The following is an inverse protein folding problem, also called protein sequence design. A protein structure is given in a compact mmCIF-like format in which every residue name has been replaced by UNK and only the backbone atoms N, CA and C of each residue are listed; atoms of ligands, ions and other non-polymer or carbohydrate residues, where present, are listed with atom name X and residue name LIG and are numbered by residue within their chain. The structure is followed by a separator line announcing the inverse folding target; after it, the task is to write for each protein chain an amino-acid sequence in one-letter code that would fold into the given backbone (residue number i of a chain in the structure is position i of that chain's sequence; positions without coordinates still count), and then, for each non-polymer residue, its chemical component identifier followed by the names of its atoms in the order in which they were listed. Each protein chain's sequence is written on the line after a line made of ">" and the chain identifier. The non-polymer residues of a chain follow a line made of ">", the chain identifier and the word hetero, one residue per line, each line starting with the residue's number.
data_IF_998305246019
#
_entry.id   IF_998305246019
#
_cell.length_a   1.000
_cell.length_b   1.000
_cell.length_c   1.000
_cell.angle_alpha   90.00
_cell.angle_beta   90.00
_cell.angle_gamma   90.00
#
_symmetry.space_group_name_H-M   'P 1'
#
loop_
_entity.id
_entity.type
_entity.pdbx_description
1 polymer ?
#
# COMPACT_ATOMS: atom_id res chain seq x y z
N UNK A 1 -69.21 14.35 -7.15
CA UNK A 1 -68.79 12.56 -7.35
C UNK A 1 -67.38 12.37 -8.25
N UNK A 2 -67.03 13.05 -8.85
CA UNK A 2 -65.87 12.89 -10.04
C UNK A 2 -64.37 12.45 -9.21
N UNK A 3 -64.58 13.78 -8.32
CA UNK A 3 -62.93 13.87 -7.60
C UNK A 3 -62.93 13.00 -6.81
N UNK A 4 -63.78 11.74 -6.06
CA UNK A 4 -63.22 10.60 -5.21
C UNK A 4 -62.91 9.51 -6.23
N UNK A 5 -63.16 9.24 -7.26
CA UNK A 5 -63.35 8.21 -8.34
C UNK A 5 -61.66 8.81 -8.99
N UNK A 6 -61.55 10.10 -9.09
CA UNK A 6 -60.05 10.37 -9.66
C UNK A 6 -58.98 10.20 -8.99
N UNK A 7 -59.36 10.14 -6.71
CA UNK A 7 -58.00 10.23 -6.30
C UNK A 7 -57.77 8.53 -5.66
N UNK A 8 -58.88 7.78 -5.89
CA UNK A 8 -58.82 6.29 -5.85
C UNK A 8 -58.43 6.02 -7.43
N UNK A 9 -58.19 6.65 -8.53
CA UNK A 9 -57.75 5.73 -9.52
C UNK A 9 -55.86 6.25 -9.43
N UNK A 10 -55.33 7.47 -8.82
CA UNK A 10 -54.23 7.71 -8.43
C UNK A 10 -53.95 7.21 -7.63
N UNK A 11 -54.68 6.40 -6.64
CA UNK A 11 -53.83 5.77 -5.43
C UNK A 11 -53.78 4.40 -6.35
N UNK A 12 -54.36 3.42 -6.76
CA UNK A 12 -54.30 2.45 -7.46
C UNK A 12 -52.92 2.44 -8.22
N UNK A 13 -53.16 3.80 -9.23
CA UNK A 13 -51.78 3.89 -9.98
C UNK A 13 -50.58 3.91 -9.22
N UNK A 14 -50.69 4.64 -8.05
CA UNK A 14 -49.14 4.75 -7.03
C UNK A 14 -49.44 3.22 -6.40
N UNK A 15 -49.75 2.43 -6.11
CA UNK A 15 -50.08 0.92 -5.55
C UNK A 15 -49.20 0.14 -6.43
N UNK A 16 -49.86 0.27 -8.16
CA UNK A 16 -49.22 -1.23 -9.08
C UNK A 16 -47.96 -0.63 -9.27
N UNK A 17 -47.35 0.78 -9.16
CA UNK A 17 -45.78 1.20 -9.76
C UNK A 17 -45.63 0.99 -8.72
N UNK A 18 -45.24 0.88 -7.26
CA UNK A 18 -44.61 0.24 -6.71
C UNK A 18 -44.11 -1.81 -6.42
N UNK A 19 -43.50 -1.81 -7.81
CA UNK A 19 -42.88 -2.84 -7.47
C UNK A 19 -41.35 -2.97 -6.67
N UNK A 20 -41.76 -4.05 -5.54
CA UNK A 20 -40.39 -4.20 -4.50
C UNK A 20 -39.45 -3.96 -5.51
N UNK A 21 -39.03 -3.10 -5.45
CA UNK A 21 -36.81 -3.23 -6.32
C UNK A 21 -36.42 -4.16 -5.33
N UNK A 22 -36.71 -5.86 -5.36
CA UNK A 22 -36.12 -6.46 -5.17
C UNK A 22 -34.40 -6.71 -5.47
N UNK A 23 -33.67 -6.38 -4.47
CA UNK A 23 -32.28 -6.73 -4.78
C UNK A 23 -32.08 -7.66 -5.76
N UNK A 24 -31.95 -7.31 -7.23
CA UNK A 24 -31.75 -8.44 -7.67
C UNK A 24 -30.16 -9.36 -7.19
N UNK A 25 -30.44 -10.48 -6.42
CA UNK A 25 -29.50 -11.58 -6.51
C UNK A 25 -28.99 -11.26 -7.13
N UNK A 26 -27.30 -11.54 -7.31
CA UNK A 26 -26.85 -11.85 -8.84
C UNK A 26 -26.57 -13.47 -8.96
N UNK A 27 -27.22 -13.85 -10.39
CA UNK A 27 -26.93 -15.09 -10.55
C UNK A 27 -25.62 -15.32 -10.32
N UNK A 28 -25.75 -16.58 -9.14
CA UNK A 28 -24.51 -17.36 -9.03
C UNK A 28 -24.38 -18.22 -10.19
N UNK A 29 -23.13 -18.86 -10.56
CA UNK A 29 -22.32 -20.17 -11.47
C UNK A 29 -21.94 -21.25 -10.87
N UNK A 30 -21.75 -22.19 -11.27
CA UNK A 30 -20.24 -23.01 -10.68
C UNK A 30 -19.27 -23.03 -11.90
N UNK A 31 -18.34 -22.40 -11.01
CA UNK A 31 -16.78 -22.60 -12.33
C UNK A 31 -15.92 -23.25 -11.57
N UNK A 32 -14.85 -23.13 -11.76
CA UNK A 32 -13.40 -23.25 -11.76
C UNK A 32 -12.17 -22.20 -11.71
N UNK A 33 -12.19 -21.85 -10.61
CA UNK A 33 -11.61 -20.55 -11.04
C UNK A 33 -10.04 -20.84 -10.09
N UNK A 34 -8.83 -20.03 -10.46
CA UNK A 34 -7.40 -20.42 -10.14
C UNK A 34 -7.49 -19.54 -8.73
N UNK A 35 -7.29 -19.70 -7.34
CA UNK A 35 -6.89 -19.11 -6.08
C UNK A 35 -5.47 -19.38 -6.21
N UNK A 36 -4.77 -18.16 -5.49
CA UNK A 36 -3.57 -17.99 -5.34
C UNK A 36 -2.93 -17.15 -4.50
N UNK A 37 -1.96 -17.69 -3.82
CA UNK A 37 -0.80 -17.19 -2.98
C UNK A 37 0.77 -16.17 -3.58
N UNK A 38 0.39 -14.89 -4.59
CA UNK A 38 1.27 -14.70 -5.41
C UNK A 38 2.58 -13.74 -4.72
N UNK A 39 3.80 -14.33 -4.88
CA UNK A 39 4.27 -13.41 -4.49
C UNK A 39 4.74 -12.05 -5.27
N UNK A 40 4.54 -10.92 -4.81
CA UNK A 40 4.28 -9.81 -5.06
C UNK A 40 5.44 -8.87 -4.97
N UNK A 41 7.00 -9.01 -4.57
CA UNK A 41 8.43 -8.81 -4.56
C UNK A 41 8.49 -8.35 -3.10
N UNK A 42 7.77 -8.36 -2.13
CA UNK A 42 8.06 -8.13 -0.65
C UNK A 42 7.45 -9.83 0.03
N UNK A 43 6.20 -9.68 -0.02
CA UNK A 43 5.11 -10.71 0.97
C UNK A 43 4.43 -11.38 -0.35
N UNK A 44 3.45 -11.94 0.29
CA UNK A 44 2.34 -12.71 -0.38
C UNK A 44 0.99 -11.80 -0.45
N UNK A 45 0.59 -12.15 -1.67
CA UNK A 45 -0.97 -11.49 -1.80
C UNK A 45 -1.80 -12.43 -2.18
N UNK A 46 -3.61 -12.58 -1.65
CA UNK A 46 -4.28 -13.77 -1.39
C UNK A 46 -5.20 -13.11 -2.91
N UNK A 47 -5.38 -13.37 -4.03
CA UNK A 47 -5.36 -13.09 -5.32
C UNK A 47 -7.04 -14.57 -5.87
N UNK A 48 -7.83 -13.97 -6.77
CA UNK A 48 -8.01 -15.60 -7.75
C UNK A 48 -8.46 -14.68 -8.85
N UNK A 49 -8.05 -15.78 -9.82
CA UNK A 49 -8.31 -15.34 -11.50
C UNK A 49 -9.81 -15.58 -11.49
N UNK A 50 -10.61 -14.83 -12.34
CA UNK A 50 -11.62 -15.32 -12.44
C UNK A 50 -11.79 -16.37 -13.60
N UNK A 51 -12.92 -16.83 -13.56
CA UNK A 51 -12.94 -18.22 -14.74
C UNK A 51 -12.76 -18.03 -16.15
N UNK A 52 -13.59 -16.59 -16.52
CA UNK A 52 -13.50 -16.31 -18.06
C UNK A 52 -12.22 -15.33 -18.31
N UNK A 53 -11.07 -15.22 -17.36
CA UNK A 53 -9.41 -14.83 -17.71
C UNK A 53 -8.78 -16.19 -18.10
N UNK A 54 -8.78 -15.77 -18.93
CA UNK A 54 -7.32 -17.01 -20.01
C UNK A 54 -5.89 -16.97 -19.68
N UNK A 55 -5.42 -15.46 -18.64
CA UNK A 55 -4.02 -15.12 -18.70
C UNK A 55 -3.85 -15.26 -16.83
N UNK A 56 -2.86 -15.70 -16.28
CA UNK A 56 -2.63 -15.42 -14.92
C UNK A 56 -1.22 -14.60 -14.94
N UNK A 57 -0.65 -14.11 -14.15
CA UNK A 57 0.34 -13.09 -14.13
C UNK A 57 1.04 -13.79 -12.75
N UNK A 58 2.08 -13.38 -12.76
CA UNK A 58 3.20 -13.99 -11.29
C UNK A 58 4.47 -13.06 -12.02
N UNK A 59 4.70 -12.70 -10.78
CA UNK A 59 6.24 -12.54 -10.31
C UNK A 59 7.10 -13.48 -10.27
N UNK A 60 8.38 -13.21 -10.99
CA UNK A 60 9.92 -13.81 -10.66
C UNK A 60 10.49 -14.07 -9.45
N UNK A 61 11.25 -14.48 -8.65
CA UNK A 61 12.33 -14.45 -7.57
C UNK A 61 11.90 -15.50 -6.23
N UNK A 62 10.76 -15.16 -6.45
CA UNK A 62 10.19 -16.51 -5.47
C UNK A 62 9.01 -17.30 -5.87
N UNK A 63 8.48 -18.46 -5.37
CA UNK A 63 7.88 -19.26 -5.71
C UNK A 63 6.41 -18.70 -5.10
N UNK A 64 5.13 -18.69 -6.05
CA UNK A 64 4.21 -18.75 -5.66
C UNK A 64 3.12 -19.58 -5.62
N UNK A 65 2.47 -20.01 -4.57
CA UNK A 65 1.22 -21.27 -4.45
C UNK A 65 -0.34 -20.87 -5.30
N UNK A 66 -0.52 -21.28 -6.45
CA UNK A 66 -1.52 -22.36 -7.26
C UNK A 66 -2.47 -22.68 -6.66
N UNK A 67 -3.91 -23.12 -6.89
CA UNK A 67 -4.97 -23.72 -6.58
C UNK A 67 -6.28 -23.69 -7.35
N UNK A 68 -6.29 -24.84 -8.45
CA UNK A 68 -8.22 -24.66 -8.55
C UNK A 68 -8.85 -25.13 -7.71
N UNK A 69 -9.77 -24.35 -7.99
CA UNK A 69 -10.79 -24.43 -6.88
C UNK A 69 -12.23 -24.38 -7.52
N UNK A 70 -13.26 -25.52 -7.45
CA UNK A 70 -14.71 -25.30 -8.11
C UNK A 70 -15.37 -24.35 -6.66
N UNK A 71 -16.07 -23.76 -7.49
CA UNK A 71 -16.87 -22.42 -6.36
C UNK A 71 -17.98 -21.98 -6.97
N UNK A 72 -18.82 -21.20 -6.77
CA UNK A 72 -19.96 -20.56 -7.24
C UNK A 72 -19.43 -18.76 -7.35
N UNK A 73 -19.39 -18.09 -8.71
CA UNK A 73 -18.96 -16.83 -9.57
C UNK A 73 -20.17 -16.72 -9.66
N UNK A 74 -20.22 -15.04 -9.82
CA UNK A 74 -20.88 -14.20 -9.52
C UNK A 74 -20.59 -12.37 -10.42
N UNK A 75 -21.35 -11.83 -11.52
CA UNK A 75 -20.94 -10.57 -11.08
C UNK A 75 -21.58 -9.49 -10.76
N UNK A 76 -21.02 -8.54 -10.24
CA UNK A 76 -21.44 -7.64 -9.50
C UNK A 76 -21.41 -5.98 -10.45
N UNK A 77 -22.22 -5.66 -10.94
CA UNK A 77 -22.44 -4.49 -11.65
C UNK A 77 -22.00 -3.42 -11.11
N UNK A 78 -21.92 -2.83 -9.77
CA UNK A 78 -21.64 -1.62 -9.66
C UNK A 78 -20.27 -1.24 -9.19
N UNK A 79 -18.86 -2.19 -8.79
CA UNK A 79 -17.71 -2.68 -8.74
C UNK A 79 -16.93 -3.15 -10.33
N UNK A 80 -18.45 -3.37 -10.90
CA UNK A 80 -17.60 -4.31 -12.40
C UNK A 80 -17.25 -5.29 -12.41
N UNK A 81 -17.04 -6.22 -11.18
CA UNK A 81 -16.06 -7.59 -11.12
C UNK A 81 -17.40 -8.67 -10.64
N UNK A 82 -16.12 -9.60 -11.03
CA UNK A 82 -16.94 -10.68 -10.90
C UNK A 82 -16.25 -11.29 -9.07
N UNK A 83 -16.89 -11.79 -8.27
CA UNK A 83 -16.74 -12.48 -6.88
C UNK A 83 -17.27 -13.79 -6.97
N UNK A 84 -16.49 -14.34 -5.77
CA UNK A 84 -16.37 -16.00 -5.69
C UNK A 84 -17.34 -15.69 -3.94
N UNK A 85 -17.89 -17.03 -4.23
CA UNK A 85 -18.62 -17.61 -3.01
C UNK A 85 -17.90 -18.55 -2.16
N UNK A 86 -16.42 -18.57 -1.84
CA UNK A 86 -15.77 -19.51 -1.07
C UNK A 86 -16.53 -20.16 -0.05
N UNK A 87 -17.52 -19.06 1.03
CA UNK A 87 -18.00 -19.84 2.04
C UNK A 87 -18.98 -20.85 1.96
N UNK A 88 -19.85 -20.49 0.45
CA UNK A 88 -20.69 -21.90 -0.02
C UNK A 88 -20.13 -22.89 -0.53
N UNK A 89 -18.98 -22.74 -1.19
CA UNK A 89 -18.50 -23.57 -2.16
C UNK A 89 -17.04 -23.16 -2.33
N UNK A 90 -16.10 -24.15 -1.68
CA UNK A 90 -15.11 -24.21 -1.94
C UNK A 90 -14.37 -25.60 -2.04
N UNK A 91 -14.00 -26.12 -2.99
CA UNK A 91 -13.83 -27.76 -3.56
C UNK A 91 -12.50 -27.75 -4.11
N UNK A 92 -11.28 -27.69 -3.85
CA UNK A 92 -9.97 -27.88 -4.12
C UNK A 92 -10.42 -28.94 -4.98
N UNK A 93 -9.19 -28.75 -6.34
CA UNK A 93 -9.11 -30.17 -7.58
C UNK A 93 -8.18 -30.60 -7.63
N UNK A 94 -8.03 -31.44 -7.16
CA UNK A 94 -6.50 -32.21 -7.03
C UNK A 94 -6.14 -32.55 -8.82
N UNK A 95 -5.02 -32.88 -8.92
CA UNK A 95 -3.85 -33.41 -10.24
C UNK A 95 -2.61 -33.28 -10.22
N UNK A 96 -2.36 -33.20 -11.07
CA UNK A 96 -0.83 -32.85 -11.54
C UNK A 96 -1.03 -31.49 -12.83
N UNK A 97 -0.33 -30.18 -12.14
CA UNK A 97 -0.19 -29.53 -13.32
C UNK A 97 0.72 -29.33 -13.78
N UNK A 98 0.69 -29.31 -15.32
CA UNK A 98 1.72 -29.15 -16.39
C UNK A 98 2.06 -28.19 -16.98
N UNK A 99 3.14 -27.31 -17.13
CA UNK A 99 3.72 -26.41 -17.66
C UNK A 99 4.48 -26.73 -18.81
N UNK A 100 3.79 -25.99 -19.57
CA UNK A 100 4.78 -26.26 -20.86
C UNK A 100 5.11 -24.38 -21.49
N UNK A 101 6.53 -24.77 -22.64
CA UNK A 101 6.53 -23.33 -23.18
C UNK A 101 6.96 -24.10 -24.97
N UNK A 102 6.65 -23.26 -25.69
CA UNK A 102 7.07 -23.47 -26.83
C UNK A 102 6.53 -24.68 -27.31
N UNK A 103 5.53 -25.46 -26.60
CA UNK A 103 4.93 -27.17 -26.64
C UNK A 103 6.01 -28.04 -26.21
N UNK A 104 7.22 -27.81 -25.56
CA UNK A 104 7.78 -28.46 -24.49
C UNK A 104 7.37 -28.57 -23.07
N UNK A 105 7.46 -29.77 -22.26
CA UNK A 105 7.42 -29.77 -20.83
C UNK A 105 8.36 -29.07 -20.00
N UNK A 106 7.74 -28.09 -19.11
CA UNK A 106 9.20 -27.47 -18.46
C UNK A 106 8.79 -27.97 -17.09
N UNK A 107 7.49 -27.86 -16.63
CA UNK A 107 7.27 -28.72 -15.00
C UNK A 107 6.20 -29.50 -15.55
N UNK A 108 6.23 -30.33 -14.53
CA UNK A 108 4.87 -31.28 -14.45
C UNK A 108 5.07 -31.24 -12.41
N UNK A 109 3.95 -30.57 -11.50
CA UNK A 109 4.14 -30.04 -10.15
C UNK A 109 2.97 -31.00 -9.81
N UNK A 110 3.50 -31.56 -8.45
CA UNK A 110 1.93 -32.51 -7.83
C UNK A 110 1.35 -31.43 -7.08
N UNK A 111 0.76 -31.66 -6.15
CA UNK A 111 0.19 -30.63 -5.20
C UNK A 111 0.98 -30.92 -3.58
N UNK A 112 1.19 -29.97 -2.95
CA UNK A 112 1.79 -29.92 -1.88
C UNK A 112 0.95 -28.87 -0.47
N UNK A 113 1.11 -29.58 0.45
CA UNK A 113 0.92 -28.33 1.67
C UNK A 113 1.83 -27.48 1.89
N UNK A 114 0.96 -26.13 2.32
CA UNK A 114 2.30 -24.74 2.19
C UNK A 114 1.49 -23.94 3.46
N UNK A 115 2.12 -23.66 4.10
CA UNK A 115 1.99 -22.29 4.94
C UNK A 115 2.96 -21.49 4.95
N UNK A 116 2.30 -20.05 4.84
CA UNK A 116 2.55 -18.71 5.54
C UNK A 116 3.30 -18.84 6.14
N UNK A 117 4.39 -18.76 6.80
CA UNK A 117 5.19 -17.94 7.77
C UNK A 117 5.87 -16.69 7.58
N UNK A 118 5.41 -15.98 8.95
CA UNK A 118 5.40 -14.62 9.16
C UNK A 118 6.67 -14.91 10.49
N UNK A 119 7.97 -14.46 10.61
CA UNK A 119 8.55 -15.01 11.20
C UNK A 119 8.61 -13.49 12.75
N UNK A 120 8.76 -12.14 12.46
CA UNK A 120 8.33 -11.12 13.01
C UNK A 120 6.60 -10.40 13.56
N UNK A 121 5.47 -11.20 12.59
CA UNK A 121 4.45 -11.53 12.49
C UNK A 121 3.45 -10.61 11.34
N UNK A 122 2.38 -10.53 11.24
CA UNK A 122 1.85 -10.18 9.60
C UNK A 122 2.17 -8.86 9.34
N UNK A 123 2.70 -7.94 10.40
CA UNK A 123 2.72 -6.63 10.41
C UNK A 123 4.32 -5.90 10.04
N UNK A 124 5.21 -6.98 10.17
CA UNK A 124 6.76 -6.23 10.66
C UNK A 124 7.75 -6.99 9.27
N UNK A 125 6.96 -7.90 8.65
CA UNK A 125 6.95 -7.75 6.78
C UNK A 125 7.85 -8.67 5.83
N UNK A 126 8.32 -10.12 6.66
CA UNK A 126 9.06 -11.11 5.85
C UNK A 126 8.28 -12.27 5.93
N UNK A 127 7.22 -12.63 5.38
CA UNK A 127 6.37 -13.33 4.61
C UNK A 127 7.08 -14.19 3.50
N UNK A 128 7.16 -15.28 4.00
CA UNK A 128 8.07 -16.78 3.23
C UNK A 128 6.85 -17.98 3.04
N UNK A 129 6.81 -18.58 1.75
CA UNK A 129 6.42 -19.79 1.77
C UNK A 129 6.84 -21.07 1.97
N UNK A 130 6.58 -21.62 3.35
CA UNK A 130 6.87 -22.98 3.27
C UNK A 130 6.21 -24.06 3.08
N UNK A 131 6.72 -25.38 3.02
CA UNK A 131 5.91 -26.46 2.22
C UNK A 131 6.74 -27.71 2.44
N UNK A 132 5.16 -28.49 2.38
CA UNK A 132 5.46 -30.37 2.64
C UNK A 132 5.61 -30.23 3.97
N UNK A 133 6.27 -30.88 4.51
CA UNK A 133 7.00 -31.40 6.04
C UNK A 133 7.09 -30.06 6.67
N UNK A 134 7.52 -29.06 6.08
CA UNK A 134 8.15 -28.15 6.90
C UNK A 134 6.97 -27.13 7.10
N UNK A 135 5.91 -27.22 6.39
CA UNK A 135 4.79 -26.51 6.91
C UNK A 135 3.98 -27.21 7.82
N UNK A 136 3.94 -28.66 7.74
CA UNK A 136 2.95 -29.14 8.63
C UNK A 136 3.89 -28.80 10.21
N UNK A 137 5.51 -29.10 10.05
CA UNK A 137 6.17 -28.75 11.39
C UNK A 137 6.18 -27.92 12.02
N UNK A 138 6.20 -26.59 11.24
CA UNK A 138 6.12 -25.76 11.69
C UNK A 138 4.77 -24.79 12.01
N UNK A 139 3.63 -25.66 12.18
CA UNK A 139 2.65 -24.92 11.95
C UNK A 139 2.05 -25.54 13.65
N UNK A 140 2.56 -27.14 13.72
CA UNK A 140 2.50 -27.98 14.97
C UNK A 140 3.63 -26.90 16.11
N UNK A 141 4.39 -26.68 15.47
CA UNK A 141 5.67 -25.82 16.94
C UNK A 141 4.57 -24.38 17.12
N UNK A 142 4.08 -23.73 15.94
CA UNK A 142 3.47 -22.31 16.62
C UNK A 142 2.38 -23.19 17.48
N UNK A 143 2.06 -23.83 17.22
CA UNK A 143 0.61 -24.38 18.00
C UNK A 143 0.60 -24.55 19.53
N UNK A 144 2.50 -25.56 19.29
CA UNK A 144 2.54 -25.74 20.77
C UNK A 144 2.89 -24.57 21.62
N UNK A 145 4.05 -23.46 21.10
CA UNK A 145 4.53 -22.99 21.53
C UNK A 145 3.00 -21.57 21.81
N UNK A 146 1.94 -21.35 21.25
CA UNK A 146 1.10 -20.62 21.83
C UNK A 146 0.18 -21.73 23.18
N UNK A 147 0.12 -22.79 22.70
CA UNK A 147 -0.47 -23.03 24.55
C UNK A 147 0.45 -23.03 25.39
N UNK A 148 1.72 -23.40 25.07
CA UNK A 148 2.75 -22.91 26.16
C UNK A 148 2.44 -21.35 26.77
N UNK A 149 2.48 -20.79 25.92
CA UNK A 149 2.49 -19.17 26.39
C UNK A 149 1.39 -19.26 27.26
N UNK A 150 -0.04 -19.35 26.51
CA UNK A 150 -1.24 -19.34 27.25
C UNK A 150 -1.17 -19.73 28.36
N UNK A 151 -0.17 -21.04 28.87
CA UNK A 151 -0.41 -21.70 30.26
C UNK A 151 0.71 -20.66 31.47
N UNK A 152 1.72 -20.05 30.83
CA UNK A 152 2.63 -19.29 31.40
C UNK A 152 1.63 -17.90 31.56
N UNK A 153 1.09 -17.68 30.94
CA UNK A 153 0.37 -16.42 31.09
C UNK A 153 -0.28 -15.97 31.93
N UNK A 154 -1.00 -17.27 32.25
CA UNK A 154 -2.18 -17.77 33.00
C UNK A 154 -1.76 -18.10 34.63
N UNK A 155 -0.43 -18.39 34.30
CA UNK A 155 0.14 -18.66 36.13
C UNK A 155 1.33 -17.95 36.40
N UNK A 156 1.52 -16.53 35.54
CA UNK A 156 2.19 -15.30 35.90
C UNK A 156 0.77 -14.08 36.48
N UNK A 157 0.07 -14.50 35.75
CA UNK A 157 -1.73 -13.60 36.04
C UNK A 157 -2.00 -14.06 37.84
N UNK A 158 -1.68 -15.21 37.72
CA UNK A 158 -2.39 -15.57 38.99
C UNK A 158 -1.05 -14.73 39.88
N UNK A 159 0.12 -15.54 40.24
CA UNK A 159 0.87 -14.87 40.71
C UNK A 159 1.27 -13.44 41.33
N UNK A 160 0.64 -12.44 39.96
CA UNK A 160 0.64 -11.03 40.21
C UNK A 160 -0.48 -10.83 41.03
N UNK A 161 -1.65 -11.52 40.60
CA UNK A 161 -3.28 -11.07 41.43
C UNK A 161 -3.02 -11.43 43.09
N UNK A 162 -2.15 -12.80 43.25
CA UNK A 162 -1.43 -13.08 44.75
C UNK A 162 -0.95 -12.51 45.47
N UNK A 163 0.14 -11.73 44.65
CA UNK A 163 1.18 -10.62 45.04
C UNK A 163 0.14 -9.34 45.44
N UNK A 164 -0.49 -8.83 44.47
CA UNK A 164 -1.30 -7.53 45.05
C UNK A 164 -2.25 -8.30 46.06
N UNK A 165 -2.93 -9.04 45.89
CA UNK A 165 -3.66 -9.55 47.57
C UNK A 165 -2.72 -9.36 48.70
N UNK A 166 -1.51 -10.34 48.92
CA UNK A 166 -0.59 -9.98 49.51
C UNK A 166 0.10 -8.64 50.23
N UNK A 167 0.31 -7.78 49.43
CA UNK A 167 0.36 -6.66 49.70
C UNK A 167 -0.50 -5.80 50.39
N UNK A 168 -2.14 -5.71 49.85
CA UNK A 168 -3.07 -5.26 50.27
C UNK A 168 -2.91 -5.79 51.88
N UNK A 169 -3.32 -7.10 51.88
CA UNK A 169 -3.14 -7.76 53.61
C UNK A 169 -2.28 -6.89 54.24
N UNK A 170 -0.81 -6.88 53.78
CA UNK A 170 0.79 -6.87 54.63
C UNK A 170 0.18 -5.67 54.87
N UNK A 171 -0.54 -4.26 54.05
CA UNK A 171 -0.72 -2.96 54.10
C UNK A 171 -2.08 -2.64 55.20
N UNK A 172 -2.93 -3.51 55.49
CA UNK A 172 -4.04 -3.35 56.07
C UNK A 172 -3.76 -4.03 57.96
N UNK A 173 -2.70 -5.23 57.93
CA UNK A 173 -2.77 -5.87 59.21
C UNK A 173 -1.22 -5.01 59.72
N UNK A 174 -1.04 -3.75 59.02
CA UNK A 174 0.37 -2.89 59.31
C UNK A 174 0.09 -1.99 60.41
N UNK A 175 0.43 -2.09 62.22
CA UNK A 175 0.47 -1.33 63.00
C UNK A 175 1.22 0.29 62.59
N UNK A 176 0.82 1.18 63.63
CA UNK A 176 1.78 2.53 63.46
C UNK A 176 3.25 2.17 64.05
N UNK A 177 4.17 2.08 63.10
CA UNK A 177 5.39 2.02 63.07
C UNK A 177 6.16 1.05 63.23
N UNK A 178 5.46 0.23 62.47
CA UNK A 178 6.18 -1.30 62.12
C UNK A 178 6.52 -1.20 60.87
N UNK A 179 7.82 -2.26 60.54
CA UNK A 179 8.32 -1.85 59.40
C UNK A 179 7.27 -2.94 58.16
N UNK A 180 7.59 -2.70 57.13
CA UNK A 180 6.66 -3.07 56.29
C UNK A 180 7.18 -4.83 55.44
N UNK A 181 6.31 -5.96 55.46
CA UNK A 181 6.64 -6.75 54.67
C UNK A 181 7.27 -6.82 54.14
N UNK A 182 8.49 -7.31 53.41
CA UNK A 182 9.10 -6.77 52.16
C UNK A 182 8.45 -8.26 51.42
N UNK A 183 7.48 -8.05 50.77
CA UNK A 183 7.04 -9.45 49.71
C UNK A 183 7.80 -9.33 48.30
N UNK A 184 8.28 -10.23 47.81
CA UNK A 184 9.37 -10.40 46.63
C UNK A 184 8.00 -10.01 45.05
N UNK A 185 8.17 -9.47 44.38
CA UNK A 185 7.78 -9.37 43.16
C UNK A 185 7.95 -10.76 42.47
N UNK A 186 6.69 -10.90 41.85
CA UNK A 186 6.28 -12.55 40.90
C UNK A 186 7.18 -12.19 40.03
N UNK A 187 7.21 -13.08 38.84
CA UNK A 187 8.32 -13.34 37.53
C UNK A 187 7.56 -12.36 36.60
N UNK A 188 8.14 -11.72 35.76
CA UNK A 188 7.36 -10.53 35.04
C UNK A 188 6.37 -11.53 34.11
N UNK A 189 5.34 -11.27 33.35
CA UNK A 189 4.34 -11.75 32.41
C UNK A 189 4.96 -11.76 31.22
N UNK A 190 4.30 -12.88 30.70
CA UNK A 190 5.42 -13.30 29.75
C UNK A 190 4.99 -12.22 28.41
N UNK A 191 5.76 -12.18 27.56
CA UNK A 191 5.72 -11.92 26.34
C UNK A 191 4.67 -12.72 24.96
N UNK A 192 4.19 -12.52 24.41
CA UNK A 192 3.36 -12.98 22.93
C UNK A 192 4.78 -13.14 22.00
N UNK A 193 5.00 -14.33 21.12
CA UNK A 193 5.83 -14.48 20.31
C UNK A 193 5.13 -13.89 18.77
N UNK A 194 5.42 -12.72 18.45
CA UNK A 194 5.41 -12.41 17.03
C UNK A 194 5.25 -13.23 15.88
N UNK A 195 5.75 -14.40 16.13
CA UNK A 195 6.11 -15.55 14.95
C UNK A 195 4.51 -15.80 14.57
N UNK A 196 4.11 -15.83 13.16
CA UNK A 196 2.67 -16.59 13.21
C UNK A 196 2.70 -17.54 11.86
N UNK A 197 2.24 -18.62 12.19
CA UNK A 197 2.36 -19.61 11.14
C UNK A 197 0.96 -20.05 10.65
N UNK A 198 0.18 -19.55 9.71
CA UNK A 198 -0.63 -20.24 9.08
C UNK A 198 -1.45 -21.10 8.82
N UNK A 199 -2.48 -21.24 8.90
CA UNK A 199 -3.05 -23.05 8.49
C UNK A 199 -2.49 -23.57 7.52
N UNK A 200 -2.11 -24.69 7.22
CA UNK A 200 -1.40 -25.79 6.04
C UNK A 200 -2.53 -25.05 4.83
N UNK A 201 -2.49 -25.21 3.57
CA UNK A 201 -3.74 -25.29 2.14
C UNK A 201 -2.20 -26.11 1.52
N UNK A 202 -3.77 -26.92 0.59
CA UNK A 202 -2.73 -27.52 -0.61
C UNK A 202 -2.79 -26.40 -2.16
N UNK A 203 -1.60 -26.58 -2.17
CA UNK A 203 -1.36 -25.93 -3.60
C UNK A 203 -0.27 -26.28 -4.79
N UNK A 204 -0.10 -26.04 -6.12
CA UNK A 204 1.20 -26.31 -6.65
C UNK A 204 1.99 -25.13 -6.62
N UNK A 205 3.27 -25.69 -6.17
CA UNK A 205 4.66 -24.83 -6.35
C UNK A 205 4.89 -23.71 -7.75
N UNK A 206 4.89 -22.74 -7.69
CA UNK A 206 5.06 -22.25 -9.11
C UNK A 206 6.40 -21.28 -8.92
N UNK A 207 7.84 -22.14 -9.38
CA UNK A 207 8.84 -21.40 -9.07
C UNK A 207 9.01 -21.47 -10.78
N UNK A 208 9.18 -20.27 -11.45
CA UNK A 208 9.55 -20.10 -13.29
C UNK A 208 10.00 -18.84 -13.16
N UNK A 209 10.84 -19.08 -13.54
CA UNK A 209 11.66 -17.76 -14.53
C UNK A 209 10.77 -16.69 -15.30
N UNK A 210 11.59 -15.83 -15.67
CA UNK A 210 10.43 -14.91 -17.01
C UNK A 210 10.09 -15.17 -18.03
N UNK A 211 9.12 -15.19 -18.31
CA UNK A 211 8.61 -15.80 -20.01
C UNK A 211 7.08 -16.25 -19.73
N UNK A 212 6.43 -16.77 -21.12
CA UNK A 212 5.10 -16.76 -21.27
C UNK A 212 5.45 -18.48 -21.47
N UNK A 213 4.30 -18.91 -20.71
CA UNK A 213 3.88 -20.72 -20.66
C UNK A 213 2.51 -20.80 -20.54
N UNK A 214 2.44 -22.05 -21.16
CA UNK A 214 0.92 -22.66 -21.23
C UNK A 214 0.17 -23.34 -19.57
N UNK A 215 -0.23 -23.29 -18.60
CA UNK A 215 -0.13 -24.24 -17.71
C UNK A 215 -1.97 -25.12 -18.11
N UNK A 216 -2.11 -26.08 -17.21
CA UNK A 216 -2.78 -26.41 -17.37
C UNK A 216 -3.22 -27.82 -16.48
N UNK A 217 -4.28 -28.38 -15.36
CA UNK A 217 -4.07 -29.12 -14.58
C UNK A 217 -4.56 -30.43 -15.29
N UNK A 218 -4.26 -31.68 -15.01
CA UNK A 218 -4.34 -32.86 -15.76
C UNK A 218 -4.72 -34.26 -14.57
N UNK A 219 -5.84 -34.30 -14.39
CA UNK A 219 -6.64 -35.77 -13.69
C UNK A 219 -6.46 -36.57 -14.55
N UNK A 220 -6.41 -38.15 -14.21
CA UNK A 220 -6.30 -39.27 -14.84
C UNK A 220 -5.90 -39.49 -16.89
N UNK A 221 -4.63 -38.77 -16.88
CA UNK A 221 -4.25 -38.37 -17.75
C UNK A 221 -4.85 -37.26 -18.80
N UNK A 222 -6.04 -36.83 -18.25
CA UNK A 222 -6.79 -35.61 -19.20
C UNK A 222 -6.53 -34.36 -18.66
N UNK A 223 -6.74 -33.17 -19.38
CA UNK A 223 -6.71 -31.61 -18.75
C UNK A 223 -8.31 -31.97 -18.49
N UNK A 224 -8.20 -31.36 -17.21
CA UNK A 224 -9.56 -30.90 -16.35
C UNK A 224 -9.93 -29.71 -16.92
N UNK A 225 -11.68 -29.56 -17.56
CA UNK A 225 -12.36 -28.27 -18.41
C UNK A 225 -11.73 -27.23 -17.25
N UNK A 226 -11.23 -26.15 -17.53
CA UNK A 226 -11.57 -24.80 -16.86
C UNK A 226 -10.25 -24.21 -16.37
N UNK A 227 -9.17 -25.20 -16.75
CA UNK A 227 -7.72 -25.04 -15.90
C UNK A 227 -6.87 -24.94 -17.13
N UNK A 228 -7.06 -25.03 -18.21
CA UNK A 228 -6.01 -24.34 -19.01
C UNK A 228 -5.66 -22.78 -19.07
N UNK A 229 -4.80 -22.30 -18.88
CA UNK A 229 -3.93 -20.87 -18.23
C UNK A 229 -3.31 -20.91 -19.34
N UNK A 230 -2.72 -19.20 -19.87
CA UNK A 230 -1.53 -18.95 -20.28
C UNK A 230 -0.91 -18.07 -18.93
N UNK A 231 0.33 -18.29 -18.86
CA UNK A 231 0.84 -18.17 -17.46
C UNK A 231 2.38 -17.18 -17.89
N UNK A 232 1.84 -15.89 -17.73
CA UNK A 232 2.98 -14.95 -17.71
C UNK A 232 3.70 -14.97 -16.47
N UNK A 233 5.02 -14.84 -16.48
CA UNK A 233 6.26 -14.49 -15.17
C UNK A 233 6.79 -13.55 -15.56
N UNK A 234 6.72 -12.27 -14.93
CA UNK A 234 7.45 -11.37 -14.95
C UNK A 234 8.73 -10.99 -14.66
N UNK A 235 9.60 -10.78 -14.86
CA UNK A 235 10.97 -10.86 -14.19
C UNK A 235 10.87 -8.88 -13.04
N UNK A 236 11.30 -9.70 -11.88
CA UNK A 236 11.45 -9.17 -10.59
C UNK A 236 12.41 -8.24 -10.10
N UNK A 237 14.03 -8.99 -10.48
CA UNK A 237 15.07 -8.44 -10.35
C UNK A 237 15.88 -7.48 -11.40
N UNK A 238 16.29 -6.45 -11.07
CA UNK A 238 17.21 -5.46 -11.23
C UNK A 238 16.47 -4.05 -11.70
N UNK A 239 14.96 -4.27 -11.09
CA UNK A 239 14.10 -2.80 -11.00
C UNK A 239 14.07 -2.01 -9.78
N UNK A 240 14.81 -2.31 -9.12
CA UNK A 240 15.16 -1.48 -7.95
C UNK A 240 15.40 -0.22 -8.06
N UNK A 241 14.96 0.60 -7.46
CA UNK A 241 15.15 1.98 -7.21
C UNK A 241 14.66 2.70 -5.90
N UNK A 242 14.70 4.00 -5.75
CA UNK A 242 14.75 4.55 -4.74
C UNK A 242 13.75 5.83 -5.00
N UNK A 243 12.82 5.61 -4.41
CA UNK A 243 11.58 7.07 -4.69
C UNK A 243 11.44 7.87 -3.37
N UNK A 244 11.26 8.94 -3.27
CA UNK A 244 10.22 9.65 -2.71
C UNK A 244 8.98 10.29 -2.74
N UNK A 245 8.87 10.88 -1.36
CA UNK A 245 7.48 11.26 -1.34
C UNK A 245 7.32 12.75 -0.47
N UNK A 246 7.36 13.56 -1.27
CA UNK A 246 7.11 15.02 -0.89
C UNK A 246 5.75 15.41 0.31
N UNK A 247 5.89 15.76 1.32
CA UNK A 247 5.09 15.83 2.51
C UNK A 247 5.08 17.71 2.87
N UNK A 248 4.05 18.29 2.24
CA UNK A 248 4.35 19.90 2.35
C UNK A 248 3.66 19.58 4.12
N UNK A 249 4.33 20.86 4.97
CA UNK A 249 4.07 21.27 6.04
C UNK A 249 2.34 21.62 5.93
N UNK A 250 2.19 22.55 5.44
CA UNK A 250 0.54 22.38 5.34
C UNK A 250 -0.60 21.64 4.78
N UNK A 251 0.22 20.42 4.41
CA UNK A 251 -0.92 18.93 3.86
C UNK A 251 -0.11 18.05 4.16
N UNK A 252 0.23 17.35 5.74
CA UNK A 252 0.74 16.39 6.24
C UNK A 252 0.48 15.16 5.64
N UNK A 253 -1.09 15.06 5.56
CA UNK A 253 -1.76 14.02 4.88
C UNK A 253 -2.08 13.44 3.88
N UNK A 254 -1.19 14.16 2.76
CA UNK A 254 -1.34 14.14 1.49
C UNK A 254 0.11 14.46 0.86
N UNK A 255 0.83 13.16 0.43
CA UNK A 255 2.02 13.41 0.41
C UNK A 255 2.34 13.51 -1.39
N UNK A 256 2.93 14.10 -1.96
CA UNK A 256 3.23 14.21 -3.16
C UNK A 256 4.16 12.98 -3.71
N UNK A 257 4.10 12.24 -4.94
CA UNK A 257 5.54 11.23 -5.07
C UNK A 257 6.24 12.14 -6.08
N UNK A 258 7.65 11.89 -5.62
CA UNK A 258 8.65 12.10 -6.46
C UNK A 258 9.37 10.98 -6.91
N UNK A 259 8.99 10.45 -7.66
CA UNK A 259 9.40 9.04 -8.03
C UNK A 259 10.43 8.65 -8.96
N UNK A 260 11.06 9.98 -9.74
CA UNK A 260 12.02 9.52 -10.89
C UNK A 260 12.50 10.96 -10.88
N UNK A 261 13.83 10.87 -11.75
CA UNK A 261 14.75 12.45 -11.71
C UNK A 261 14.15 13.31 -12.64
N UNK A 262 13.29 13.32 -13.53
CA UNK A 262 12.90 14.53 -13.81
C UNK A 262 11.66 15.22 -13.40
N UNK A 263 10.94 14.40 -12.35
CA UNK A 263 10.33 15.02 -11.55
C UNK A 263 10.80 15.73 -10.29
N UNK A 264 10.53 17.44 -10.56
CA UNK A 264 10.95 18.60 -10.14
C UNK A 264 9.78 18.34 -8.91
N UNK A 265 10.41 19.24 -7.58
CA UNK A 265 10.02 19.62 -6.48
C UNK A 265 9.84 20.83 -6.09
N UNK A 266 8.37 21.89 -6.65
CA UNK A 266 8.23 22.92 -6.29
C UNK A 266 7.72 23.46 -5.16
N UNK A 267 8.22 24.20 -4.97
CA UNK A 267 8.12 24.53 -3.19
C UNK A 267 8.54 26.62 -2.86
N UNK A 268 7.64 26.83 -2.23
CA UNK A 268 7.43 27.95 -1.62
C UNK A 268 8.68 28.42 -1.00
N UNK A 269 9.46 29.71 -1.01
CA UNK A 269 10.18 30.41 -0.56
C UNK A 269 10.61 30.82 1.36
N UNK A 270 11.18 29.85 1.81
CA UNK A 270 10.77 30.22 3.58
C UNK A 270 10.00 29.03 3.97
N UNK A 271 9.83 28.26 3.13
CA UNK A 271 9.08 26.85 3.97
C UNK A 271 10.17 25.78 4.10
N UNK A 272 9.82 25.09 5.05
CA UNK A 272 10.05 23.47 5.04
C UNK A 272 8.89 22.75 4.06
N UNK A 273 9.47 21.38 3.66
CA UNK A 273 9.11 20.39 3.08
C UNK A 273 9.74 18.92 3.53
N UNK A 274 8.82 17.81 4.41
CA UNK A 274 9.71 16.68 4.62
C UNK A 274 9.62 15.81 3.52
N UNK A 275 11.10 15.09 3.02
CA UNK A 275 11.25 14.29 2.14
C UNK A 275 10.82 12.60 2.87
N UNK A 276 10.32 11.62 2.42
CA UNK A 276 10.62 10.19 2.65
C UNK A 276 10.64 9.72 1.51
N UNK A 277 11.35 8.82 2.05
CA UNK A 277 12.52 7.77 0.76
C UNK A 277 11.73 6.36 1.03
N UNK A 278 11.90 5.75 -0.32
CA UNK A 278 11.02 4.31 0.07
C UNK A 278 11.90 3.54 -1.01
N UNK A 279 12.21 2.31 -0.69
CA UNK A 279 12.90 1.55 -1.36
C UNK A 279 11.69 1.23 -2.54
N UNK A 280 11.77 1.05 -3.85
CA UNK A 280 10.54 0.36 -4.52
C UNK A 280 11.23 0.08 -5.83
N UNK A 281 10.33 -1.42 -6.83
CA UNK A 281 10.28 -1.36 -8.51
C UNK A 281 9.76 -0.50 -9.46
N UNK A 282 10.18 -0.29 -10.17
CA UNK A 282 10.18 -0.29 -11.28
C UNK A 282 9.39 -1.12 -12.53
N UNK A 283 7.76 -1.15 -12.47
CA UNK A 283 7.14 -1.87 -13.84
C UNK A 283 6.29 -0.87 -14.47
N UNK A 284 5.81 -1.59 -15.53
CA UNK A 284 4.65 -1.25 -16.03
C UNK A 284 3.34 -1.86 -15.67
N UNK A 285 2.89 -0.92 -15.94
CA UNK A 285 0.95 -1.30 -14.97
C UNK A 285 0.86 -2.70 -15.19
N UNK A 286 0.63 -3.20 -17.01
CA UNK A 286 0.25 -4.49 -17.26
C UNK A 286 1.33 -5.40 -16.91
N UNK A 287 2.57 -5.61 -16.37
CA UNK A 287 3.13 -6.59 -15.63
C UNK A 287 3.17 -6.67 -14.35
N UNK A 288 2.63 -5.24 -13.47
CA UNK A 288 2.82 -5.58 -12.06
C UNK A 288 1.09 -6.21 -11.93
N UNK A 289 0.20 -4.53 -11.86
CA UNK A 289 -1.63 -5.01 -11.29
C UNK A 289 -2.08 -6.16 -11.75
N UNK A 290 -1.66 -6.56 -12.94
CA UNK A 290 -2.55 -7.82 -12.87
C UNK A 290 -1.99 -9.25 -11.76
N UNK A 291 -1.18 -9.06 -11.08
CA UNK A 291 -0.33 -10.22 -10.36
C UNK A 291 -1.33 -9.90 -9.00
N UNK A 292 -1.20 -8.70 -8.28
CA UNK A 292 -2.03 -8.56 -7.74
C UNK A 292 -3.53 -7.96 -7.46
N UNK A 293 -3.69 -7.32 -8.52
CA UNK A 293 -5.34 -7.04 -9.07
C UNK A 293 -5.54 -7.73 -10.46
N UNK A 294 -5.92 -9.26 -10.97
CA UNK A 294 -6.06 -10.05 -11.53
C UNK A 294 -7.10 -9.74 -12.44
N UNK A 295 -8.39 -8.90 -12.01
CA UNK A 295 -9.36 -7.70 -12.70
C UNK A 295 -9.14 -6.67 -12.57
N UNK A 296 -7.53 -5.77 -12.44
CA UNK A 296 -7.88 -4.63 -12.45
C UNK A 296 -7.81 -4.32 -14.10
N UNK A 297 -8.11 -2.95 -14.82
CA UNK A 297 -7.75 -2.68 -15.69
C UNK A 297 -6.80 -2.03 -15.59
N UNK A 298 -5.64 -1.91 -17.02
CA UNK A 298 -4.32 -1.90 -16.97
C UNK A 298 -4.23 -0.62 -18.19
N UNK A 299 -3.08 0.14 -18.16
CA UNK A 299 -2.78 0.97 -19.22
C UNK A 299 -1.53 0.59 -19.78
N UNK A 300 -1.46 0.10 -20.79
CA UNK A 300 -0.15 -1.24 -21.44
C UNK A 300 0.73 0.47 -21.72
N UNK A 301 2.08 0.17 -21.27
CA UNK A 301 3.26 1.31 -21.33
C UNK A 301 3.12 2.11 -20.33
N UNK A 302 2.55 2.21 -19.20
CA UNK A 302 2.13 3.48 -18.24
C UNK A 302 3.42 2.68 -17.06
N UNK A 303 4.17 3.23 -16.96
CA UNK A 303 5.57 3.31 -16.14
C UNK A 303 4.75 3.38 -14.52
N UNK A 304 5.00 2.42 -13.00
CA UNK A 304 4.97 2.74 -12.11
C UNK A 304 5.39 2.08 -11.51
N UNK A 305 5.96 2.93 -9.65
CA UNK A 305 6.61 2.49 -9.18
C UNK A 305 5.82 1.74 -7.47
N UNK A 306 6.62 0.38 -7.63
CA UNK A 306 6.13 0.00 -6.12
C UNK A 306 6.56 -0.38 -5.19
N UNK A 307 6.05 0.15 -3.77
CA UNK A 307 7.26 1.00 -2.39
C UNK A 307 7.32 -0.45 -2.32
N UNK A 308 8.08 -1.12 -1.35
CA UNK A 308 8.44 -1.71 -0.88
C UNK A 308 8.55 -1.69 0.43
N UNK A 309 9.28 -0.87 1.22
CA UNK A 309 9.79 -0.57 2.31
C UNK A 309 10.73 0.65 2.78
N UNK A 310 10.12 1.21 3.77
CA UNK A 310 10.84 2.79 4.10
C UNK A 310 12.73 2.10 3.51
N UNK A 311 13.02 3.21 2.61
CA UNK A 311 14.70 3.13 3.00
C UNK A 311 15.22 3.12 4.16
N UNK A 312 16.56 2.75 4.07
CA UNK A 312 17.65 2.74 5.47
C UNK A 312 18.55 4.46 5.11
N UNK A 313 18.26 5.54 4.42
CA UNK A 313 18.84 6.21 4.52
C UNK A 313 19.03 6.78 5.94
N UNK A 314 19.93 7.23 6.30
CA UNK A 314 20.55 8.34 7.61
C UNK A 314 20.75 10.10 7.01
N UNK A 315 21.08 10.32 5.98
CA UNK A 315 21.89 11.50 5.10
C UNK A 315 21.38 11.45 3.64
N UNK A 316 20.87 12.81 3.64
CA UNK A 316 21.07 13.38 2.39
C UNK A 316 21.68 14.61 1.42
N UNK A 317 22.36 14.90 0.69
CA UNK A 317 23.14 15.93 0.33
C UNK A 317 22.47 16.85 -0.14
N UNK A 318 22.62 17.95 0.19
CA UNK A 318 21.43 18.96 -0.82
C UNK A 318 22.48 20.47 -0.92
N UNK A 319 22.34 20.35 -2.35
CA UNK A 319 23.03 21.71 -3.53
C UNK A 319 22.20 22.70 -3.96
N UNK A 320 22.27 23.58 -3.20
CA UNK A 320 21.93 25.13 -3.96
C UNK A 320 22.91 25.45 -5.24
N UNK A 321 22.06 26.68 -5.56
CA UNK A 321 22.82 27.05 -6.96
C UNK A 321 24.07 28.19 -7.07
N UNK A 322 24.62 28.23 -5.38
CA UNK A 322 25.53 28.89 -4.98
C UNK A 322 26.54 27.81 -4.86
N UNK A 323 26.50 26.63 -4.97
CA UNK A 323 27.45 25.77 -4.72
C UNK A 323 27.70 24.52 -3.20
N UNK A 324 26.84 25.65 -2.53
CA UNK A 324 26.85 25.13 -0.43
C UNK A 324 25.87 24.12 -0.61
N UNK A 325 26.88 22.90 0.00
CA UNK A 325 26.37 21.43 0.39
C UNK A 325 26.11 21.52 1.50
N UNK A 326 24.84 21.23 2.09
CA UNK A 326 24.74 21.10 3.32
C UNK A 326 23.75 19.24 3.58
N UNK A 327 24.17 19.16 4.52
CA UNK A 327 23.59 17.68 5.07
C UNK A 327 22.20 18.03 5.53
N UNK A 328 21.77 16.82 5.26
CA UNK A 328 20.10 16.71 5.56
C UNK A 328 20.16 15.50 6.49
N UNK A 329 19.78 15.15 7.70
CA UNK A 329 19.71 14.10 8.46
C UNK A 329 18.21 13.47 8.44
N UNK A 330 18.04 12.16 8.67
CA UNK A 330 16.68 11.60 9.10
C UNK A 330 16.16 11.76 9.85
N UNK A 331 15.28 12.35 10.92
CA UNK A 331 14.92 12.45 11.93
C UNK A 331 13.15 12.16 11.92
N UNK A 332 12.99 12.00 14.01
CA UNK A 332 11.46 11.92 13.65
C UNK A 332 10.85 13.39 14.13
N UNK A 333 9.75 12.88 13.54
CA UNK A 333 9.10 14.33 13.63
C UNK A 333 7.73 14.01 13.86
N UNK A 334 6.48 15.03 14.83
CA UNK A 334 5.48 14.92 15.22
C UNK A 334 4.71 15.77 14.64
N UNK A 335 3.41 15.73 14.16
CA UNK A 335 2.72 16.84 13.88
C UNK A 335 1.11 16.92 14.96
N UNK A 336 1.07 18.67 15.32
CA UNK A 336 0.40 18.63 16.08
C UNK A 336 -0.66 19.46 15.04
N UNK A 337 -2.20 18.88 15.88
CA UNK A 337 -3.07 19.97 15.16
C UNK A 337 -2.97 21.15 16.03
N UNK A 338 -2.85 22.47 14.99
CA UNK A 338 -3.28 23.85 15.65
C UNK A 338 -4.88 24.04 16.15
N UNK A 339 -4.79 24.65 17.41
CA UNK A 339 -6.34 24.65 18.17
C UNK A 339 -6.93 25.87 17.14
N UNK A 340 -7.81 25.99 16.30
CA UNK A 340 -8.27 26.98 16.12
C UNK A 340 -9.44 26.63 14.59
N UNK A 341 -10.00 27.53 14.00
CA UNK A 341 -11.11 27.19 12.92
C UNK A 341 -10.81 27.09 11.99
N UNK A 342 -9.55 27.25 12.06
CA UNK A 342 -8.64 27.38 10.36
C UNK A 342 -8.21 25.28 9.91
N UNK A 343 -8.46 24.75 10.96
CA UNK A 343 -8.01 22.99 10.64
C UNK A 343 -6.22 23.03 9.83
N UNK A 344 -5.16 23.93 11.12
CA UNK A 344 -4.17 23.68 10.42
C UNK A 344 -2.92 22.49 11.12
N UNK A 345 -1.81 22.50 10.68
CA UNK A 345 -0.66 21.54 11.12
C UNK A 345 0.35 22.16 11.71
N UNK A 346 1.02 21.55 12.61
CA UNK A 346 2.79 22.40 13.22
C UNK A 346 3.35 21.12 12.87
N UNK A 347 4.61 20.65 11.99
CA UNK A 347 5.51 19.97 12.46
C UNK A 347 6.87 20.41 13.30
N UNK A 348 7.26 19.30 14.49
CA UNK A 348 8.14 20.08 15.25
C UNK A 348 8.80 18.45 15.34
N UNK A 349 9.88 18.14 15.67
CA UNK A 349 11.00 17.35 15.84
C UNK A 349 10.25 16.72 17.13
N UNK A 350 10.37 15.16 16.70
CA UNK A 350 9.88 14.41 18.13
C UNK A 350 10.62 14.37 19.61
N UNK A 351 9.95 14.42 20.71
CA UNK A 351 11.09 14.37 21.82
C UNK A 351 11.51 12.75 22.06
N UNK A 352 12.41 12.66 23.15
CA UNK A 352 12.53 11.84 23.61
C UNK A 352 11.98 11.03 24.30
N UNK A 353 11.65 9.70 23.77
CA UNK A 353 10.52 8.49 24.42
C UNK A 353 9.07 8.85 23.59
N UNK A 354 8.76 9.89 22.81
CA UNK A 354 7.76 10.10 21.55
C UNK A 354 8.09 9.31 20.56
N UNK A 355 7.16 8.65 20.17
CA UNK A 355 6.69 8.16 18.94
C UNK A 355 6.68 8.81 18.20
N UNK A 356 6.97 8.92 17.04
CA UNK A 356 6.88 10.23 16.08
C UNK A 356 5.77 9.62 14.88
N UNK A 357 5.48 10.96 14.49
CA UNK A 357 4.55 10.65 13.56
C UNK A 357 4.57 10.08 11.92
N UNK A 358 6.27 10.79 11.56
CA UNK A 358 7.12 10.88 10.90
C UNK A 358 8.04 10.76 10.77
N UNK A 359 8.78 10.12 9.71
CA UNK A 359 10.74 9.78 10.14
C UNK A 359 11.10 10.41 8.86
N UNK A 360 11.49 11.54 8.59
CA UNK A 360 12.15 12.24 7.45
C UNK A 360 13.29 12.79 6.81
N UNK A 361 13.59 13.80 5.71
CA UNK A 361 14.75 14.52 5.66
C UNK A 361 13.65 15.89 5.99
N UNK A 362 14.17 17.18 6.70
CA UNK A 362 13.61 18.18 6.59
C UNK A 362 14.21 19.03 5.38
N UNK A 363 13.37 19.82 4.83
CA UNK A 363 14.20 20.49 3.78
C UNK A 363 14.17 21.62 3.42
N UNK A 364 14.85 22.64 4.33
CA UNK A 364 14.33 24.60 4.22
C UNK A 364 14.43 24.87 2.97
N UNK A 365 13.78 25.41 2.21
CA UNK A 365 13.51 25.92 1.20
C UNK A 365 14.20 27.45 1.10
N UNK A 366 15.25 27.96 0.91
CA UNK A 366 15.51 29.54 1.01
C UNK A 366 14.73 30.55 0.43
N UNK A 367 14.63 31.32 1.25
CA UNK A 367 13.87 32.90 0.78
C UNK A 367 14.68 33.93 -0.32
N UNK A 368 16.10 33.60 -0.02
CA UNK A 368 16.92 33.98 -1.33
C UNK A 368 17.06 33.73 -2.48
N UNK A 369 16.25 34.78 -3.70
CA UNK A 369 16.25 35.19 -4.62
C UNK A 369 17.89 34.23 -5.41
N UNK A 370 19.05 34.53 -5.36
CA UNK A 370 19.46 33.80 -5.78
C UNK A 370 19.66 32.18 -6.19
N UNK A 371 18.81 31.56 -5.09
CA UNK A 371 18.85 30.27 -4.61
C UNK A 371 17.59 29.35 -5.09
N UNK A 372 17.02 29.96 -6.27
CA UNK A 372 16.22 29.37 -7.08
C UNK A 372 16.02 27.65 -7.43
N UNK A 373 17.03 26.92 -7.09
CA UNK A 373 17.37 25.49 -7.28
C UNK A 373 18.34 25.33 -6.84
N UNK A 374 17.70 23.91 -6.29
CA UNK A 374 18.79 23.10 -5.37
C UNK A 374 18.79 21.50 -5.74
N UNK A 375 19.77 20.48 -5.51
CA UNK A 375 19.69 19.18 -6.00
C UNK A 375 19.92 18.23 -4.48
N UNK A 376 18.92 17.84 -4.79
CA UNK A 376 18.57 16.41 -3.16
C UNK A 376 19.37 15.55 -4.23
N UNK A 377 20.62 14.72 -3.28
CA UNK A 377 21.05 13.73 -3.98
C UNK A 377 21.65 13.03 -2.62
N UNK A 378 21.69 11.36 -3.01
CA UNK A 378 22.62 10.49 -1.47
C UNK A 378 24.09 10.83 -1.78
N UNK A 379 24.84 10.89 -0.81
CA UNK A 379 26.11 11.42 -0.84
C UNK A 379 27.08 10.74 -1.27
N UNK A 380 26.91 9.30 -1.66
CA UNK A 380 27.68 8.40 -1.86
C UNK A 380 27.53 7.67 -3.29
N UNK A 381 26.17 8.06 -3.65
CA UNK A 381 25.48 7.09 -5.01
C UNK A 381 24.61 7.68 -5.66
N UNK A 382 24.58 8.43 -7.04
CA UNK A 382 23.91 9.29 -7.72
C UNK A 382 22.46 8.83 -8.32
N UNK A 383 22.50 7.25 -7.67
CA UNK A 383 20.91 6.64 -7.96
C UNK A 383 19.66 7.36 -7.53
N UNK A 384 20.04 8.27 -6.99
CA UNK A 384 18.79 9.21 -6.28
C UNK A 384 19.41 10.57 -6.47
N UNK A 385 18.56 11.27 -7.18
CA UNK A 385 18.89 13.07 -7.71
C UNK A 385 17.40 13.49 -7.45
N UNK A 386 17.04 14.43 -7.09
CA UNK A 386 15.31 15.59 -7.26
C UNK A 386 16.11 16.71 -7.35
N UNK A 387 15.60 17.15 -8.43
CA UNK A 387 15.87 18.93 -8.35
C UNK A 387 14.52 19.60 -7.55
N UNK A 388 15.01 20.50 -6.58
CA UNK A 388 13.93 21.39 -5.99
C UNK A 388 14.26 22.66 -6.99
N UNK A 389 12.84 23.24 -7.04
CA UNK A 389 12.78 24.65 -7.69
C UNK A 389 11.88 25.37 -6.91
N UNK A 390 12.41 26.52 -6.29
CA UNK A 390 11.99 27.42 -5.20
C UNK A 390 11.07 28.47 -5.86
N UNK A 391 9.77 28.83 -6.20
CA UNK A 391 9.23 29.05 -6.67
C UNK A 391 8.76 30.56 -6.09
N UNK A 392 9.14 31.72 -6.53
CA UNK A 392 8.93 32.81 -5.84
C UNK A 392 7.67 33.56 -6.55
N UNK A 393 7.38 34.07 -5.48
CA UNK A 393 6.00 34.46 -5.96
C UNK A 393 6.11 36.42 -6.83
N UNK A 394 5.68 36.07 -8.02
CA UNK A 394 6.05 36.84 -9.33
C UNK A 394 6.29 38.50 -8.80
N UNK A 395 6.77 39.47 -9.13
CA UNK A 395 6.60 40.79 -9.00
C UNK A 395 5.17 40.67 -9.50
N UNK A 396 4.13 41.13 -9.09
CA UNK A 396 2.70 41.29 -8.85
C UNK A 396 2.27 42.80 -9.96
N UNK A 397 3.06 43.71 -9.89
CA UNK A 397 3.13 44.94 -10.30
C UNK A 397 3.67 44.70 -11.34
N UNK A 398 4.78 43.78 -12.05
CA UNK A 398 5.11 43.82 -13.19
C UNK A 398 4.33 42.86 -14.15
N UNK A 399 3.90 42.25 -13.75
CA UNK A 399 2.55 41.07 -14.27
C UNK A 399 1.29 42.10 -14.61
N UNK A 400 1.36 43.05 -13.35
CA UNK A 400 0.08 43.60 -13.85
C UNK A 400 0.26 44.77 -15.12
N UNK A 401 1.71 44.92 -15.16
CA UNK A 401 1.94 46.39 -15.78
C UNK A 401 2.10 45.44 -17.36
N UNK A 402 2.35 44.34 -17.26
CA UNK A 402 2.24 43.48 -18.61
C UNK A 402 1.48 43.12 -19.13
N UNK A 403 0.09 42.67 -18.18
CA UNK A 403 -1.46 42.74 -18.55
C UNK A 403 -1.58 43.81 -18.96
N UNK A 404 -1.70 45.34 -18.48
CA UNK A 404 -2.17 46.55 -18.92
C UNK A 404 -1.14 47.20 -20.77
N UNK A 405 0.06 46.15 -20.78
CA UNK A 405 1.00 47.09 -21.80
C UNK A 405 0.20 47.23 -23.15
N UNK A 406 -0.38 46.31 -23.61
CA UNK A 406 -1.04 46.26 -25.00
C UNK A 406 -2.04 47.37 -24.95
N UNK A 407 -2.81 47.81 -24.09
CA UNK A 407 -4.05 48.87 -23.58
C UNK A 407 -3.03 50.15 -23.41
N UNK A 408 -2.37 50.28 -22.85
CA UNK A 408 -0.95 51.39 -22.66
C UNK A 408 -0.56 51.78 -24.07
N UNK A 409 0.00 50.61 -25.12
CA UNK A 409 0.62 51.18 -26.39
C UNK A 409 -0.53 51.83 -27.40
N UNK A 410 -1.73 50.90 -26.88
CA UNK A 410 -2.80 51.01 -27.74
C UNK A 410 -3.41 53.24 -27.69
N UNK A 411 -3.45 53.32 -26.22
CA UNK A 411 -3.67 54.45 -25.60
C UNK A 411 -2.63 55.66 -26.49
N UNK A 412 -1.41 55.40 -26.29
CA UNK A 412 -0.01 56.48 -27.08
C UNK A 412 -0.48 56.21 -28.55
N UNK A 413 -0.76 55.30 -28.96
CA UNK A 413 -0.61 54.90 -30.51
C UNK A 413 -2.08 56.02 -30.78
N UNK A 414 -2.97 55.59 -30.11
CA UNK A 414 -4.43 56.81 -30.88
C UNK A 414 -3.92 58.22 -30.00
N UNK A 415 -3.47 58.91 -28.75
CA UNK A 415 -2.86 59.64 -29.21
C UNK A 415 -2.03 60.61 -29.42
N UNK A 416 -1.08 59.28 -30.50
CA UNK A 416 0.09 59.99 -31.41
C UNK A 416 -0.50 60.22 -32.55
N UNK A 417 -1.83 59.43 -32.88
CA UNK A 417 -2.34 60.08 -34.18
C UNK A 417 -3.37 61.63 -33.88
N UNK A 418 -4.23 61.63 -33.19
CA UNK A 418 -4.73 62.99 -32.65
C UNK A 418 -3.36 63.84 -32.48
N UNK A 419 -2.35 63.61 -32.09
CA UNK A 419 -1.71 64.93 -32.16
C UNK A 419 -1.06 65.44 -33.30
N UNK A 420 -0.45 64.87 -34.45
CA UNK A 420 -0.01 64.63 -35.64
C UNK A 420 -1.43 65.60 -36.47
N UNK A 421 -2.36 65.34 -36.61
CA UNK A 421 -3.85 65.76 -36.76
C UNK A 421 -3.82 67.52 -36.82
N UNK A 422 -3.04 67.99 -35.26
CA UNK A 422 -3.17 69.29 -35.01
C UNK A 422 -2.57 69.80 -35.24
N UNK A 423 -1.40 69.63 -36.10
CA UNK A 423 0.36 70.13 -36.70
C UNK A 423 0.07 70.51 -37.91
N UNK A 424 -1.11 70.01 -38.61
CA UNK A 424 -1.36 69.90 -39.99
C UNK A 424 -2.22 71.20 -40.44
N UNK A 425 -3.15 72.60 -39.42
CA UNK A 425 -3.72 73.50 -39.59
C UNK A 425 -2.92 74.40 -39.31
#
# INVERSE_FOLDING_TARGET
>A
MIMRTFIFFLFLSAMLSSHPVTALEPERREVVVVHARVWNGQGYEEVYVPSDKVDIQLLSGAASALAFVRTLEYYWPLSRRSYVDFEKQRETIEGTLLITRDGEKVAEIRPQSYSILYPEGARNGDASLIWGAEAEAARTEHLEAQRDFRRRFVEAQRAHRDYERRLVKSGADRKPGETAEAIPPPPPIPEPSMRLVTEPRVGYRVDLRAGTYRMELRADGRTVPGTSKTLRVVQAEGRAGLVADVVPEERWTRPLAANTEEMRIFARPGTTFYLTLANAERFEEDEYKPVVSPQAKVVPGREMWVRRSQADEDALSLVWADGDTSALERKGFKVDQTRGTGFGYVVRTAAEGESPDLRAFAVEVPDEPSLQRGTLSRPEQPDFRRDIVAVHPRNEMLGLILAFAPVAVFALWRFGRGWSAHRKR
#
